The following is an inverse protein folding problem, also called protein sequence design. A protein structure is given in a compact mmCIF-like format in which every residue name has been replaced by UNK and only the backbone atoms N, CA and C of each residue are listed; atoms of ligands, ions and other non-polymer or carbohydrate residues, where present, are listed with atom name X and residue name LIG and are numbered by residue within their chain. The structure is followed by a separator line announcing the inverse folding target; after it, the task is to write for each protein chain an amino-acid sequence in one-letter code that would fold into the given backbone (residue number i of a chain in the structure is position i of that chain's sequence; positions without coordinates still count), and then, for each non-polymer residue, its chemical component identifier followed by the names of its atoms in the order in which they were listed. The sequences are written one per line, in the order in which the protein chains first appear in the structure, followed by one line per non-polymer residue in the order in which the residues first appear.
data_IF_617020376004
#
_entry.id   IF_617020376004
#
_cell.length_a   1.000
_cell.length_b   1.000
_cell.length_c   1.000
_cell.angle_alpha   90.00
_cell.angle_beta   90.00
_cell.angle_gamma   90.00
#
_symmetry.space_group_name_H-M   'P 1'
#
loop_
_entity.id
_entity.type
_entity.pdbx_description
1 polymer ?
#
# COMPACT_ATOMS: atom_id res chain seq x y z
N UNK A 1 -20.62 -14.43 -18.42
CA UNK A 1 -20.42 -15.45 -17.41
C UNK A 1 -20.48 -15.32 -16.15
N UNK A 2 -21.52 -16.07 -15.39
CA UNK A 2 -22.24 -16.42 -14.23
C UNK A 2 -21.18 -17.39 -13.62
N UNK A 3 -20.58 -16.93 -12.09
CA UNK A 3 -20.05 -18.05 -11.63
C UNK A 3 -21.22 -18.63 -10.44
N UNK A 4 -21.62 -19.59 -11.25
CA UNK A 4 -22.33 -20.39 -10.08
C UNK A 4 -22.26 -20.97 -9.35
N UNK A 5 -22.18 -20.45 -8.08
CA UNK A 5 -21.98 -20.57 -6.80
C UNK A 5 -22.68 -22.31 -6.25
N UNK A 6 -22.95 -22.76 -7.09
CA UNK A 6 -23.69 -24.06 -6.19
C UNK A 6 -24.92 -23.58 -5.09
N UNK A 7 -25.22 -22.85 -4.76
CA UNK A 7 -25.98 -22.46 -3.32
C UNK A 7 -27.56 -21.78 -3.69
N UNK A 8 -28.37 -22.47 -2.84
CA UNK A 8 -29.96 -21.44 -3.20
C UNK A 8 -29.42 -19.83 -3.21
N UNK A 9 -30.36 -19.22 -3.90
CA UNK A 9 -30.45 -17.91 -3.80
C UNK A 9 -30.75 -17.11 -2.56
N UNK A 10 -31.69 -17.99 -1.49
CA UNK A 10 -32.15 -17.34 -0.33
C UNK A 10 -30.40 -17.69 0.56
N UNK A 11 -29.99 -18.59 0.92
CA UNK A 11 -28.87 -19.27 1.54
C UNK A 11 -27.84 -18.33 0.82
N UNK A 12 -27.70 -17.50 0.11
CA UNK A 12 -26.61 -16.79 -0.31
C UNK A 12 -26.74 -15.68 0.58
N UNK A 13 -28.06 -15.42 0.33
CA UNK A 13 -28.79 -13.96 1.06
C UNK A 13 -28.33 -13.79 2.80
N UNK A 14 -28.81 -15.12 3.11
CA UNK A 14 -28.18 -15.08 4.63
C UNK A 14 -27.14 -14.92 4.99
N UNK A 15 -26.05 -15.67 4.22
CA UNK A 15 -24.90 -15.45 4.79
C UNK A 15 -24.22 -14.26 4.43
N UNK A 16 -24.54 -13.15 2.96
CA UNK A 16 -24.30 -12.18 2.79
C UNK A 16 -24.76 -10.78 4.24
N UNK A 17 -26.24 -11.24 4.76
CA UNK A 17 -27.01 -10.88 5.55
C UNK A 17 -25.86 -10.91 6.92
N UNK A 18 -25.02 -11.67 7.15
CA UNK A 18 -24.86 -12.31 8.28
C UNK A 18 -23.57 -11.61 8.40
N UNK A 19 -22.81 -11.60 7.15
CA UNK A 19 -21.47 -11.01 7.25
C UNK A 19 -21.41 -9.38 7.22
N UNK A 20 -22.51 -8.90 6.69
CA UNK A 20 -22.91 -7.67 6.66
C UNK A 20 -22.88 -6.72 8.07
N UNK A 21 -23.29 -7.37 8.67
CA UNK A 21 -24.08 -7.50 10.17
C UNK A 21 -22.82 -7.30 11.20
N UNK A 22 -22.01 -7.94 10.85
CA UNK A 22 -20.80 -8.63 11.59
C UNK A 22 -19.77 -7.79 11.39
N UNK A 23 -19.82 -7.02 10.66
CA UNK A 23 -19.06 -5.83 9.61
C UNK A 23 -19.30 -4.27 10.13
N UNK A 24 -20.64 -4.42 9.93
CA UNK A 24 -21.14 -2.66 10.58
C UNK A 24 -20.77 -2.90 12.20
N UNK A 25 -21.46 -4.26 12.62
CA UNK A 25 -20.98 -4.03 14.46
C UNK A 25 -19.36 -4.02 14.79
N UNK A 26 -18.53 -4.31 13.82
CA UNK A 26 -17.07 -3.76 13.90
C UNK A 26 -16.86 -2.56 13.66
N UNK A 27 -17.61 -2.05 12.95
CA UNK A 27 -17.24 -0.43 12.28
C UNK A 27 -16.17 -0.55 11.22
N UNK A 28 -16.41 -1.68 9.85
CA UNK A 28 -15.60 -1.83 8.97
C UNK A 28 -16.17 -1.37 8.02
N UNK A 29 -16.97 -1.61 7.82
CA UNK A 29 -18.59 -0.75 6.98
C UNK A 29 -19.82 -0.31 7.82
N UNK A 30 -20.16 1.12 6.74
CA UNK A 30 -21.51 2.31 7.11
C UNK A 30 -22.47 1.70 6.57
N UNK A 31 -23.11 1.72 6.67
CA UNK A 31 -24.91 1.83 5.37
C UNK A 31 -25.16 2.96 5.56
N UNK A 32 -25.02 3.28 4.53
CA UNK A 32 -25.80 4.52 3.86
C UNK A 32 -27.52 4.35 3.32
N UNK A 33 -28.22 5.62 3.55
CA UNK A 33 -29.62 5.69 3.01
C UNK A 33 -29.92 7.17 2.38
N UNK A 34 -29.93 6.96 1.09
CA UNK A 34 -29.90 8.42 0.18
C UNK A 34 -31.49 7.63 -0.60
N UNK A 35 -32.02 8.79 -0.77
CA UNK A 35 -33.14 8.40 -1.94
C UNK A 35 -33.95 7.16 -1.98
N UNK A 36 -34.17 6.53 -0.75
CA UNK A 36 -34.54 5.26 -0.86
C UNK A 36 -33.74 4.00 -1.53
N UNK A 37 -32.47 4.34 -1.87
CA UNK A 37 -31.47 3.60 -2.36
C UNK A 37 -30.46 3.39 -1.11
N UNK A 38 -29.99 2.16 -0.90
CA UNK A 38 -28.96 1.54 0.21
C UNK A 38 -27.75 1.47 -0.35
N UNK A 39 -26.16 2.07 0.06
CA UNK A 39 -25.30 1.85 -0.58
C UNK A 39 -24.62 1.42 0.87
N UNK A 40 -23.31 0.64 0.79
CA UNK A 40 -22.52 0.26 1.64
C UNK A 40 -20.89 1.08 1.95
N UNK A 41 -20.64 1.52 2.51
CA UNK A 41 -18.87 2.29 2.56
C UNK A 41 -18.37 1.84 3.64
N UNK A 42 -16.78 1.49 3.72
CA UNK A 42 -16.12 1.40 4.44
C UNK A 42 -15.73 2.34 4.89
N UNK A 43 -15.92 2.05 6.36
CA UNK A 43 -15.70 3.41 7.39
C UNK A 43 -13.98 3.81 7.11
N UNK A 44 -13.35 3.03 7.38
CA UNK A 44 -11.35 3.23 7.28
C UNK A 44 -11.72 2.91 5.61
N UNK A 45 -10.73 3.98 4.89
CA UNK A 45 -10.22 3.76 3.81
C UNK A 45 -8.76 1.98 4.26
N UNK A 46 -8.42 1.94 5.83
CA UNK A 46 -7.32 0.98 5.71
C UNK A 46 -7.94 -0.47 5.48
N UNK A 47 -8.97 -0.61 5.50
CA UNK A 47 -9.87 -2.36 5.45
C UNK A 47 -9.63 -2.26 3.82
N UNK A 48 -9.51 -1.65 3.15
CA UNK A 48 -9.22 -2.19 1.26
C UNK A 48 -8.36 -2.49 1.53
N UNK A 49 -6.96 -1.04 2.26
CA UNK A 49 -5.70 -1.17 2.27
C UNK A 49 -5.27 -2.75 2.75
N UNK A 50 -5.94 -2.95 3.70
CA UNK A 50 -5.21 -4.44 4.78
C UNK A 50 -5.78 -5.52 4.02
N UNK A 51 -6.72 -5.45 2.85
CA UNK A 51 -7.06 -6.70 2.48
C UNK A 51 -6.40 -6.63 1.19
N UNK A 52 -6.31 -5.77 0.47
CA UNK A 52 -4.89 -5.71 -0.98
C UNK A 52 -3.59 -6.03 -0.47
N UNK A 53 -3.55 -5.76 0.95
CA UNK A 53 -2.01 -6.69 1.54
C UNK A 53 -2.12 -7.82 1.53
N UNK A 54 -2.96 -8.51 2.13
CA UNK A 54 -3.18 -9.85 2.43
C UNK A 54 -3.48 -10.53 1.09
N UNK A 55 -4.07 -9.74 0.14
CA UNK A 55 -4.03 -10.54 -1.13
C UNK A 55 -2.62 -10.53 -1.90
N UNK A 56 -2.12 -9.57 -1.94
CA UNK A 56 -0.37 -9.27 -2.55
C UNK A 56 0.77 -10.35 -1.85
N UNK A 57 0.53 -10.63 -0.34
CA UNK A 57 1.35 -11.39 -0.08
C UNK A 57 0.55 -13.06 -0.54
N UNK A 58 -0.43 -13.30 -0.73
CA UNK A 58 -0.94 -14.50 -1.36
C UNK A 58 -0.88 -15.32 -2.69
N UNK A 59 -0.57 -13.86 -3.21
CA UNK A 59 0.40 -14.31 -4.60
C UNK A 59 2.05 -15.03 -4.25
N UNK A 60 1.78 -15.79 -5.54
CA UNK A 60 3.24 -16.83 -5.81
C UNK A 60 4.27 -15.77 -5.80
N UNK A 61 5.53 -16.22 -5.53
CA UNK A 61 6.63 -15.61 -5.27
C UNK A 61 6.64 -14.60 -6.28
N UNK A 62 7.18 -14.60 -7.94
CA UNK A 62 7.56 -13.95 -8.36
C UNK A 62 6.22 -12.57 -9.06
N UNK A 63 5.05 -13.36 -8.99
CA UNK A 63 3.91 -12.29 -9.22
C UNK A 63 4.11 -11.42 -8.13
N UNK A 64 4.02 -11.94 -6.84
CA UNK A 64 4.46 -10.92 -5.58
C UNK A 64 5.06 -9.77 -5.49
N UNK A 65 6.80 -10.35 -6.26
CA UNK A 65 7.61 -9.38 -6.27
C UNK A 65 6.96 -8.72 -7.22
N UNK A 66 6.54 -8.53 -8.88
CA UNK A 66 6.25 -7.54 -9.40
C UNK A 66 5.19 -6.75 -8.89
N UNK A 67 4.36 -7.35 -8.23
CA UNK A 67 2.92 -6.37 -8.14
C UNK A 67 3.95 -5.65 -7.12
N UNK A 68 4.28 -5.85 -5.72
CA UNK A 68 5.23 -4.98 -4.61
C UNK A 68 6.09 -3.99 -5.34
N UNK A 69 6.92 -4.43 -6.43
CA UNK A 69 7.68 -3.21 -7.21
C UNK A 69 7.11 -2.72 -7.84
N UNK A 70 6.06 -3.06 -8.72
CA UNK A 70 4.73 -1.75 -9.17
C UNK A 70 4.14 -0.82 -8.21
N UNK A 71 3.72 -1.32 -7.30
CA UNK A 71 3.37 -0.43 -6.11
C UNK A 71 4.20 0.45 -5.47
N UNK A 72 5.24 -0.04 -4.88
CA UNK A 72 6.64 0.99 -4.73
C UNK A 72 6.62 1.95 -5.30
N UNK A 73 6.39 2.19 -6.97
CA UNK A 73 6.45 3.19 -7.66
C UNK A 73 5.53 4.60 -7.42
N UNK A 74 4.35 3.93 -6.82
CA UNK A 74 3.26 4.91 -6.75
C UNK A 74 2.41 5.11 -5.37
N UNK A 75 2.69 6.51 -5.18
CA UNK A 75 2.65 6.77 -3.47
C UNK A 75 1.54 6.44 -3.44
N UNK A 76 0.18 6.45 -3.22
CA UNK A 76 -0.70 5.95 -3.45
C UNK A 76 -1.06 4.63 -2.85
N UNK A 77 -0.17 3.58 -3.13
CA UNK A 77 0.10 2.48 -2.08
C UNK A 77 0.43 2.08 -0.75
N UNK A 78 1.11 3.10 -0.47
CA UNK A 78 1.77 3.30 1.20
C UNK A 78 1.35 2.51 2.02
N UNK A 79 0.12 3.04 2.10
CA UNK A 79 -0.64 2.11 3.45
C UNK A 79 -0.39 0.33 2.86
N UNK A 80 -0.74 0.03 1.82
CA UNK A 80 -0.97 -1.27 1.42
C UNK A 80 0.29 -1.50 1.99
N UNK A 81 1.07 -1.18 1.33
CA UNK A 81 2.87 -1.74 1.63
C UNK A 81 3.05 -1.76 3.18
N UNK A 82 2.88 -0.79 3.76
CA UNK A 82 2.72 -0.94 5.70
C UNK A 82 2.06 -1.79 5.93
N UNK A 83 0.75 -1.88 5.58
CA UNK A 83 0.32 -3.34 5.97
C UNK A 83 0.58 -4.82 5.76
N UNK A 84 1.15 -4.73 4.22
CA UNK A 84 2.20 -5.90 4.26
C UNK A 84 3.22 -5.85 4.17
N UNK A 85 4.32 -4.89 4.61
CA UNK A 85 5.02 -5.07 5.63
C UNK A 85 5.10 -6.10 7.01
N UNK A 86 3.97 -5.56 7.72
CA UNK A 86 3.65 -5.98 9.56
C UNK A 86 2.95 -7.54 9.38
N UNK A 87 2.39 -7.79 7.70
CA UNK A 87 1.82 -8.85 7.61
C UNK A 87 3.31 -9.87 7.54
N UNK A 88 4.12 -9.59 7.72
CA UNK A 88 5.20 -10.53 7.34
C UNK A 88 5.90 -10.26 5.86
N UNK A 89 4.93 -9.20 5.07
CA UNK A 89 6.45 -8.91 4.00
C UNK A 89 7.10 -8.07 4.01
N UNK A 90 7.76 -7.53 5.12
CA UNK A 90 8.29 -6.80 5.20
C UNK A 90 9.79 -6.34 4.87
N UNK A 91 10.44 -8.14 4.39
CA UNK A 91 12.12 -7.88 3.45
C UNK A 91 11.47 -7.59 2.08
N UNK A 92 10.33 -8.10 1.28
CA UNK A 92 9.88 -7.85 0.02
C UNK A 92 9.57 -6.53 0.06
N UNK A 93 8.94 -5.58 0.93
CA UNK A 93 8.58 -4.16 1.05
C UNK A 93 9.65 -2.90 0.57
N UNK A 94 10.60 -3.54 2.13
CA UNK A 94 11.42 -2.43 2.33
C UNK A 94 12.52 -2.76 0.84
N UNK A 95 12.68 -4.00 0.00
CA UNK A 95 13.72 -3.80 -0.66
C UNK A 95 13.18 -3.06 -2.09
N UNK A 96 11.89 -3.49 -2.48
CA UNK A 96 11.06 -2.89 -3.37
C UNK A 96 10.98 -0.98 -3.71
N UNK A 97 10.60 -0.57 -2.24
CA UNK A 97 10.39 0.63 -1.85
C UNK A 97 12.15 1.56 -2.01
N UNK A 98 13.89 0.37 -1.79
CA UNK A 98 14.65 0.80 -2.19
C UNK A 98 15.00 1.13 -3.31
N UNK A 99 14.82 0.14 -4.12
CA UNK A 99 14.76 0.37 -5.84
C UNK A 99 14.20 0.73 -6.43
N UNK A 100 12.85 1.30 -5.83
CA UNK A 100 12.15 2.43 -6.85
C UNK A 100 12.70 4.29 -6.49
N UNK A 101 13.73 4.22 -6.00
CA UNK A 101 14.39 5.50 -5.94
C UNK A 101 15.13 6.13 -7.32
N UNK A 102 13.97 7.04 -7.81
CA UNK A 102 14.32 7.68 -9.16
C UNK A 102 13.61 9.06 -8.36
N UNK A 103 14.26 10.08 -8.68
CA UNK A 103 13.84 12.01 -8.75
C UNK A 103 13.53 12.04 -6.65
N UNK A 104 12.97 13.19 -7.12
CA UNK A 104 12.63 14.03 -5.92
C UNK A 104 11.76 13.27 -4.97
N UNK A 105 10.89 12.43 -5.52
CA UNK A 105 9.75 11.49 -5.00
C UNK A 105 10.62 10.24 -4.29
N UNK A 106 11.68 9.45 -4.81
CA UNK A 106 11.77 8.65 -4.16
C UNK A 106 12.53 8.76 -1.99
N UNK A 107 12.53 9.61 -2.05
CA UNK A 107 13.57 9.63 -0.92
C UNK A 107 12.08 9.19 0.30
N UNK A 108 11.09 9.47 -0.28
CA UNK A 108 9.52 9.04 0.94
C UNK A 108 10.00 7.57 1.13
N UNK A 109 9.89 6.96 -0.09
CA UNK A 109 9.92 5.24 -0.56
C UNK A 109 11.77 4.78 0.73
N UNK A 110 11.86 5.85 0.97
CA UNK A 110 13.81 5.47 1.91
C UNK A 110 13.09 5.34 3.29
N UNK A 111 11.95 6.51 3.66
CA UNK A 111 11.69 6.83 5.23
C UNK A 111 10.92 6.00 5.19
N UNK A 112 9.88 5.21 4.09
CA UNK A 112 8.94 4.50 4.79
C UNK A 112 9.71 3.11 4.79
N UNK A 113 10.25 2.83 4.39
CA UNK A 113 11.25 1.17 4.27
C UNK A 113 12.30 1.11 5.71
N UNK A 114 12.72 2.45 5.82
CA UNK A 114 13.12 3.17 7.40
C UNK A 114 12.27 2.16 8.06
N UNK A 115 11.30 2.97 8.27
CA UNK A 115 10.61 3.06 9.61
C UNK A 115 10.41 1.74 9.63
N UNK A 116 9.80 0.70 8.83
CA UNK A 116 8.99 -0.71 8.66
C UNK A 116 10.41 -1.26 9.45
N UNK A 117 11.63 -1.15 8.60
CA UNK A 117 12.98 -2.06 9.07
C UNK A 117 13.37 -1.26 10.71
N UNK A 118 13.19 -0.50 11.14
CA UNK A 118 13.15 -0.39 12.47
C UNK A 118 12.03 -1.18 13.60
N UNK A 119 10.91 -1.36 13.22
CA UNK A 119 10.20 -2.35 13.65
C UNK A 119 11.24 -3.45 14.45
N UNK A 120 11.00 -3.42 16.08
CA UNK A 120 11.59 -4.64 16.74
C UNK A 120 10.79 -5.81 16.01
N UNK A 121 9.62 -5.77 15.80
CA UNK A 121 8.77 -7.37 15.76
C UNK A 121 9.12 -7.78 14.23
N UNK A 122 9.99 -6.81 13.42
CA UNK A 122 10.10 -7.20 11.94
C UNK A 122 11.01 -7.46 11.54
N UNK A 123 11.05 -8.91 10.71
CA UNK A 123 11.91 -9.62 10.39
C UNK A 123 13.03 -9.06 9.05
N UNK A 124 13.23 -7.96 9.25
CA UNK A 124 14.33 -7.14 8.09
C UNK A 124 15.87 -7.80 8.05
N UNK A 125 16.17 -8.58 6.84
CA UNK A 125 17.63 -8.65 7.30
C UNK A 125 18.63 -7.61 7.29
N UNK A 126 19.29 -7.78 8.45
CA UNK A 126 20.27 -6.67 8.81
C UNK A 126 20.82 -5.96 7.90
N UNK A 127 21.87 -6.49 6.34
CA UNK A 127 21.76 -6.26 5.45
C UNK A 127 21.66 -4.79 4.75
N UNK A 128 20.14 -5.46 4.31
CA UNK A 128 19.06 -4.33 3.84
C UNK A 128 18.99 -3.19 4.77
N UNK A 129 19.14 -3.72 6.62
CA UNK A 129 19.22 -2.16 7.39
C UNK A 129 20.03 -1.38 7.19
N UNK A 130 21.57 -2.09 6.86
CA UNK A 130 22.49 -1.28 6.25
C UNK A 130 22.19 -0.32 5.22
N UNK A 131 21.76 -1.18 4.59
CA UNK A 131 21.87 -0.37 2.94
C UNK A 131 20.99 0.77 2.91
N UNK A 132 19.61 0.72 3.37
CA UNK A 132 18.53 1.67 3.80
C UNK A 132 19.45 2.89 4.96
N UNK A 133 20.27 2.48 5.94
CA UNK A 133 20.99 3.73 6.22
C UNK A 133 21.71 4.31 5.90
N UNK A 134 22.22 3.52 4.59
CA UNK A 134 23.34 4.13 3.79
C UNK A 134 22.66 5.02 2.72
N UNK A 135 21.61 4.56 2.44
CA UNK A 135 20.50 5.37 1.46
C UNK A 135 20.28 6.40 1.98
N UNK A 136 19.61 6.45 3.02
CA UNK A 136 19.06 7.61 4.05
C UNK A 136 19.95 8.89 3.89
N UNK A 137 21.55 8.48 4.63
CA UNK A 137 22.59 9.32 4.60
C UNK A 137 22.76 10.20 3.32
N UNK A 138 22.64 9.58 2.15
CA UNK A 138 23.12 9.36 0.91
C UNK A 138 21.86 10.68 0.48
N UNK A 139 20.75 10.45 0.73
CA UNK A 139 20.21 11.22 0.21
C UNK A 139 19.62 12.74 1.51
N UNK A 140 20.52 12.72 2.73
CA UNK A 140 20.42 13.97 3.25
C UNK A 140 21.70 14.49 3.10
N UNK A 141 23.21 14.58 2.48
CA UNK A 141 23.82 15.07 1.78
C UNK A 141 24.02 15.07 0.64
N UNK A 142 23.04 14.91 -0.09
CA UNK A 142 22.67 14.92 -1.39
C UNK A 142 22.24 16.69 -1.63
N UNK A 143 23.10 17.49 -2.28
CA UNK A 143 22.83 18.86 -2.49
C UNK A 143 21.05 18.96 -3.08
N UNK A 144 20.70 19.84 -1.92
CA UNK A 144 18.76 20.36 -2.36
C UNK A 144 18.46 20.27 -4.10
N UNK A 145 18.15 19.32 -5.01
CA UNK A 145 17.91 19.51 -5.63
C UNK A 145 16.54 20.49 -5.84
N UNK A 146 16.54 21.56 -6.50
CA UNK A 146 16.06 22.79 -6.38
C UNK A 146 14.67 22.26 -7.38
N UNK A 147 13.51 22.44 -6.64
CA UNK A 147 12.47 22.61 -7.60
C UNK A 147 12.44 23.46 -8.12
N UNK A 148 12.20 23.00 -10.15
CA UNK A 148 12.55 23.61 -10.93
C UNK A 148 11.53 24.77 -10.91
N UNK A 149 12.00 25.72 -10.32
CA UNK A 149 11.04 27.24 -10.12
C UNK A 149 10.97 27.21 -11.86
N UNK A 150 9.54 27.87 -11.88
CA UNK A 150 8.82 28.46 -13.30
C UNK A 150 9.35 29.52 -14.46
N UNK A 151 10.37 29.80 -13.27
CA UNK A 151 11.36 30.87 -14.20
C UNK A 151 12.28 30.57 -15.02
N UNK A 152 12.63 29.66 -15.10
CA UNK A 152 13.64 29.30 -16.30
C UNK A 152 12.94 28.31 -16.95
N UNK A 153 11.49 28.48 -17.57
CA UNK A 153 10.54 27.88 -19.07
C UNK A 153 10.86 29.33 -19.89
N UNK A 154 10.97 30.72 -19.30
CA UNK A 154 11.15 31.46 -20.14
C UNK A 154 12.54 32.23 -20.68
N UNK A 155 13.32 31.69 -20.69
CA UNK A 155 14.73 32.05 -21.21
C UNK A 155 15.42 31.05 -22.50
N UNK A 156 14.35 30.56 -22.82
CA UNK A 156 14.67 29.23 -24.07
C UNK A 156 14.14 30.07 -25.09
N UNK A 157 13.30 30.95 -25.50
CA UNK A 157 12.53 31.28 -26.53
C UNK A 157 12.93 32.86 -26.23
N UNK A 158 14.11 33.47 -26.66
CA UNK A 158 14.55 34.68 -27.51
C UNK A 158 15.51 34.99 -28.58
#
# INVERSE_FOLDING_TARGET
MSIDLSVPVLSAREKVDEAITHWEALGVIERLHHDGEQAFTFVHKTIGEYVAARYVLRLKEMARRTAVADMAQIPEWSEVLEFAATLGGATEVCQALLEAVEGDAGYKGVLQALAIAMDPLGSVPIKLRQDLISKTVELIQSPIRSRPTAETAKITNA
#
